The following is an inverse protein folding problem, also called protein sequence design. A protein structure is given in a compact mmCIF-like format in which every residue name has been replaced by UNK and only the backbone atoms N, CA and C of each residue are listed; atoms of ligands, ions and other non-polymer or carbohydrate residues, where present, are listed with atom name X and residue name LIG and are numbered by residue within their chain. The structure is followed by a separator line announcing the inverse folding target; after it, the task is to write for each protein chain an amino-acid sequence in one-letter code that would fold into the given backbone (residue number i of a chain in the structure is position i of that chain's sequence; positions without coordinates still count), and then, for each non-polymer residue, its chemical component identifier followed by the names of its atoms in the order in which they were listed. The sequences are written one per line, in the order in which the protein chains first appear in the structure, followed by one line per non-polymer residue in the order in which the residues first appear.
data_IF_902164579337
#
_entry.id   IF_902164579337
#
_cell.length_a   1.000
_cell.length_b   1.000
_cell.length_c   1.000
_cell.angle_alpha   90.00
_cell.angle_beta   90.00
_cell.angle_gamma   90.00
#
_symmetry.space_group_name_H-M   'P 1'
#
loop_
_entity.id
_entity.type
_entity.pdbx_description
1 polymer ?
#
# COMPACT_ATOMS: atom_id res chain seq x y z
N UNK A 1 -16.09 3.72 -8.28
CA UNK A 1 -17.11 3.15 -7.10
C UNK A 1 -16.83 4.68 -5.98
N UNK A 2 -18.15 5.02 -5.73
CA UNK A 2 -17.68 6.06 -4.49
C UNK A 2 -18.15 5.43 -3.36
N UNK A 3 -17.55 5.45 -2.14
CA UNK A 3 -17.82 5.86 -0.85
C UNK A 3 -18.59 7.15 -0.13
N UNK A 4 -19.76 7.24 0.57
CA UNK A 4 -20.02 8.06 0.93
C UNK A 4 -19.59 8.02 3.00
N UNK A 5 -18.29 8.79 3.17
CA UNK A 5 -18.66 8.96 4.62
C UNK A 5 -19.39 9.53 5.47
N UNK A 6 -19.62 9.47 6.75
CA UNK A 6 -20.27 9.93 8.02
C UNK A 6 -20.57 11.38 7.99
N UNK A 7 -19.83 11.85 7.76
CA UNK A 7 -19.22 13.46 7.51
C UNK A 7 -20.33 13.82 6.14
N UNK A 8 -20.68 13.10 4.97
CA UNK A 8 -21.54 13.18 3.87
C UNK A 8 -20.34 13.44 2.93
N UNK A 9 -19.16 13.32 3.26
CA UNK A 9 -18.13 13.34 2.26
C UNK A 9 -18.16 12.19 0.91
N UNK A 10 -17.92 12.62 -0.17
CA UNK A 10 -17.64 11.40 -1.27
C UNK A 10 -16.28 11.26 -1.77
N UNK A 11 -16.29 10.18 -1.75
CA UNK A 11 -15.00 9.81 -2.06
C UNK A 11 -14.48 9.09 -3.60
N UNK A 12 -14.61 9.36 -4.48
CA UNK A 12 -14.38 8.37 -5.86
C UNK A 12 -13.35 7.08 -5.43
N UNK A 13 -13.39 6.43 -5.62
CA UNK A 13 -12.55 5.34 -5.64
C UNK A 13 -11.39 5.39 -6.10
N UNK A 14 -11.68 5.35 -7.17
CA UNK A 14 -10.37 5.34 -7.95
C UNK A 14 -9.18 6.32 -7.79
N UNK A 15 -9.23 7.78 -6.70
CA UNK A 15 -8.53 8.48 -6.69
C UNK A 15 -7.35 8.14 -5.23
N UNK A 16 -8.09 6.72 -4.88
CA UNK A 16 -7.64 6.47 -3.47
C UNK A 16 -6.52 5.44 -3.53
N UNK A 17 -5.32 5.95 -2.80
CA UNK A 17 -3.72 5.36 -2.89
C UNK A 17 -3.87 4.53 -1.78
N UNK A 18 -4.59 4.98 -0.62
CA UNK A 18 -4.25 4.41 0.92
C UNK A 18 -5.57 4.28 1.64
N UNK A 19 -6.08 3.22 1.84
CA UNK A 19 -7.25 3.16 3.37
C UNK A 19 -6.19 2.74 4.22
N UNK A 20 -6.18 3.41 5.64
CA UNK A 20 -5.92 3.35 6.72
C UNK A 20 -6.94 3.08 7.80
N UNK A 21 -7.48 2.01 8.15
CA UNK A 21 -8.16 2.15 9.52
C UNK A 21 -7.36 2.66 10.71
N UNK A 22 -8.29 3.66 11.63
CA UNK A 22 -7.95 4.50 12.62
C UNK A 22 -8.55 3.48 13.25
N UNK A 23 -7.86 2.79 14.46
CA UNK A 23 -8.69 2.19 15.83
C UNK A 23 -8.74 3.04 17.01
N UNK A 24 -10.02 3.63 16.85
CA UNK A 24 -10.29 3.80 18.47
C UNK A 24 -11.39 3.08 19.39
N UNK A 25 -10.23 2.60 20.69
CA UNK A 25 -10.91 1.64 21.80
C UNK A 25 -11.08 0.41 20.76
N UNK A 26 -10.23 -0.06 19.96
CA UNK A 26 -10.49 -1.36 19.80
C UNK A 26 -11.28 -1.71 18.23
N UNK A 27 -11.78 -0.68 17.98
CA UNK A 27 -12.84 -0.44 16.79
C UNK A 27 -12.26 0.74 15.83
N UNK A 28 -12.43 -0.17 14.81
CA UNK A 28 -11.92 0.54 13.08
C UNK A 28 -13.45 1.97 13.07
N UNK A 29 -13.44 3.13 13.62
CA UNK A 29 -14.42 3.69 13.79
C UNK A 29 -13.62 4.49 12.44
N UNK A 30 -12.58 5.05 11.89
CA UNK A 30 -12.47 6.03 10.89
C UNK A 30 -11.83 4.92 9.67
N UNK A 31 -11.44 5.46 8.55
CA UNK A 31 -10.33 5.54 7.53
C UNK A 31 -9.38 7.01 7.12
N UNK A 32 -8.30 6.79 7.08
CA UNK A 32 -7.71 7.57 7.00
C UNK A 32 -7.43 7.12 5.34
N UNK A 33 -7.56 8.07 4.42
CA UNK A 33 -7.91 8.25 2.64
C UNK A 33 -6.89 9.14 2.18
N UNK A 34 -5.64 8.38 1.96
CA UNK A 34 -4.53 8.60 1.42
C UNK A 34 -4.80 8.73 -0.20
N UNK A 35 -5.56 10.38 -0.78
CA UNK A 35 -5.68 10.49 -2.22
C UNK A 35 -4.27 10.36 -3.32
N UNK A 36 -4.73 10.28 -4.90
CA UNK A 36 -3.59 10.07 -5.48
C UNK A 36 -2.64 11.44 -5.68
N UNK A 37 -2.63 12.23 -5.00
CA UNK A 37 -2.01 13.38 -4.57
C UNK A 37 -1.12 13.83 -3.46
N UNK A 38 -1.47 12.82 -2.62
CA UNK A 38 -0.79 13.08 -1.57
C UNK A 38 -1.51 13.51 -0.04
N UNK A 39 -2.91 13.84 -0.75
CA UNK A 39 -3.75 14.53 0.37
C UNK A 39 -3.92 13.53 1.15
N UNK A 40 -4.08 13.65 2.59
CA UNK A 40 -4.49 12.67 3.61
C UNK A 40 -6.17 13.48 4.34
N UNK A 41 -7.03 12.45 4.22
CA UNK A 41 -8.23 12.68 4.84
C UNK A 41 -8.84 11.65 5.63
N UNK A 42 -8.84 12.12 7.46
CA UNK A 42 -10.06 11.57 8.20
C UNK A 42 -11.07 11.32 8.21
N UNK A 43 -11.54 9.84 7.89
CA UNK A 43 -12.69 9.88 7.73
C UNK A 43 -13.91 9.11 8.62
N UNK A 44 -14.27 8.98 8.97
CA UNK A 44 -15.84 8.35 9.66
C UNK A 44 -16.75 7.35 8.71
N UNK A 45 -16.67 5.85 8.73
CA UNK A 45 -17.06 5.38 8.01
C UNK A 45 -18.60 4.22 8.75
N UNK A 46 -19.66 4.33 7.71
CA UNK A 46 -20.57 3.07 8.40
C UNK A 46 -20.09 1.86 8.17
N UNK A 47 -20.54 1.45 9.83
CA UNK A 47 -19.72 -0.39 9.80
C UNK A 47 -20.14 -0.96 8.39
N UNK A 48 -21.46 -1.24 8.21
CA UNK A 48 -22.04 -1.96 7.16
C UNK A 48 -21.25 -2.01 5.63
N UNK A 49 -20.33 -0.77 5.55
CA UNK A 49 -19.90 -0.22 4.17
C UNK A 49 -18.11 -0.82 4.69
N UNK A 50 -17.91 -0.84 5.74
CA UNK A 50 -16.69 -1.26 5.88
C UNK A 50 -16.80 -3.22 6.36
N UNK A 51 -17.32 -3.48 6.39
CA UNK A 51 -17.82 -4.78 6.35
C UNK A 51 -18.21 -5.45 4.83
N UNK A 52 -18.84 -4.66 3.95
CA UNK A 52 -18.18 -5.19 2.65
C UNK A 52 -17.24 -4.91 1.86
N UNK A 53 -16.12 -3.91 2.94
CA UNK A 53 -15.42 -3.70 1.76
C UNK A 53 -13.79 -4.90 2.00
N UNK A 54 -14.09 -5.83 3.58
CA UNK A 54 -13.58 -6.19 4.46
C UNK A 54 -13.72 -7.64 3.68
N UNK A 55 -14.97 -8.01 3.78
CA UNK A 55 -15.26 -9.53 3.65
C UNK A 55 -15.88 -9.84 2.03
N UNK A 56 -15.77 -9.23 1.22
CA UNK A 56 -16.29 -9.07 -0.02
C UNK A 56 -15.36 -9.03 -0.78
N UNK A 57 -14.99 -10.11 -2.06
CA UNK A 57 -13.60 -9.90 -2.67
C UNK A 57 -13.87 -8.78 -3.69
N UNK A 58 -14.46 -7.51 -3.08
CA UNK A 58 -14.50 -6.17 -4.14
C UNK A 58 -13.33 -5.64 -3.88
N UNK A 59 -12.12 -5.68 -5.14
CA UNK A 59 -11.29 -5.00 -5.72
C UNK A 59 -12.21 -3.37 -5.95
N UNK A 60 -11.20 -2.98 -5.41
CA UNK A 60 -11.10 -1.06 -5.84
C UNK A 60 -10.56 -0.39 -7.18
N UNK A 61 -10.77 -0.55 -8.17
CA UNK A 61 -9.40 -0.03 -9.28
C UNK A 61 -8.81 0.83 -8.82
N UNK A 62 -7.66 0.85 -9.47
CA UNK A 62 -6.85 1.17 -9.09
C UNK A 62 -6.27 2.69 -9.98
N UNK A 63 -5.94 4.08 -10.09
CA UNK A 63 -5.99 4.53 -11.17
C UNK A 63 -4.73 4.33 -11.75
N UNK A 64 -4.68 4.52 -13.07
CA UNK A 64 -3.03 4.12 -13.99
C UNK A 64 -2.29 5.00 -13.27
N UNK A 65 -0.77 4.10 -13.36
CA UNK A 65 0.58 4.87 -12.87
C UNK A 65 0.79 4.00 -11.62
N UNK A 66 0.10 3.51 -11.09
CA UNK A 66 0.31 3.04 -9.90
C UNK A 66 1.34 1.32 -10.24
N UNK A 67 2.47 1.58 -9.98
CA UNK A 67 2.96 -0.13 -10.02
C UNK A 67 3.10 -0.63 -8.79
N UNK A 68 2.93 -1.98 -8.59
CA UNK A 68 3.73 -2.95 -7.39
C UNK A 68 4.90 -2.71 -7.60
N UNK A 69 6.35 -2.98 -6.63
CA UNK A 69 7.64 -2.92 -7.02
C UNK A 69 8.30 -4.03 -5.88
N UNK A 70 8.72 -4.79 -6.64
CA UNK A 70 9.62 -5.39 -5.39
C UNK A 70 11.25 -5.77 -5.62
N UNK A 71 11.93 -5.56 -4.68
CA UNK A 71 13.49 -5.54 -4.82
C UNK A 71 13.85 -6.72 -4.29
N UNK A 72 15.07 -7.61 -5.27
CA UNK A 72 15.18 -8.68 -5.41
C UNK A 72 17.51 -8.74 -5.52
N UNK A 73 17.47 -9.87 -5.77
CA UNK A 73 19.03 -10.05 -5.82
C UNK A 73 19.44 -11.34 -6.64
N UNK A 74 20.05 -11.03 -7.82
CA UNK A 74 20.55 -12.21 -8.49
C UNK A 74 21.54 -13.11 -7.74
N UNK A 75 22.02 -13.88 -8.74
CA UNK A 75 22.75 -14.84 -8.14
C UNK A 75 24.22 -14.01 -8.14
N UNK A 76 24.36 -13.14 -9.05
CA UNK A 76 25.39 -12.79 -9.39
C UNK A 76 26.33 -11.73 -8.17
N UNK A 77 24.84 -11.28 -7.48
CA UNK A 77 25.10 -10.40 -6.73
C UNK A 77 24.69 -9.10 -6.84
N UNK A 78 24.12 -8.58 -7.90
CA UNK A 78 23.66 -7.50 -8.56
C UNK A 78 22.22 -7.64 -7.96
N UNK A 79 21.52 -6.23 -7.63
CA UNK A 79 20.39 -5.92 -7.40
C UNK A 79 19.52 -5.80 -8.01
N UNK A 80 18.03 -6.16 -8.42
CA UNK A 80 17.10 -5.71 -9.08
C UNK A 80 15.71 -5.59 -8.70
N UNK A 81 14.78 -4.41 -9.55
CA UNK A 81 13.50 -4.17 -8.91
C UNK A 81 12.64 -4.87 -9.92
N UNK A 82 11.69 -5.36 -9.93
CA UNK A 82 10.54 -5.85 -10.57
C UNK A 82 9.53 -4.98 -10.85
N UNK A 83 8.80 -4.62 -11.63
CA UNK A 83 7.34 -3.49 -11.46
C UNK A 83 6.35 -4.49 -12.05
N UNK A 84 5.02 -3.87 -11.80
CA UNK A 84 4.20 -4.91 -11.80
C UNK A 84 2.81 -4.12 -11.81
N UNK A 85 2.05 -3.32 -12.92
CA UNK A 85 0.98 -2.76 -12.71
C UNK A 85 -0.06 -3.03 -11.71
N UNK A 86 -0.25 -2.13 -10.93
CA UNK A 86 -1.78 -2.35 -10.03
C UNK A 86 -2.96 -1.69 -10.66
N UNK A 87 -3.55 -3.36 -10.65
CA UNK A 87 -5.05 -2.88 -11.50
C UNK A 87 -5.85 -2.77 -10.22
N UNK A 88 -5.82 -2.88 -8.62
CA UNK A 88 -6.57 -2.72 -8.11
C UNK A 88 -6.08 -2.76 -6.85
N UNK A 89 -7.26 -2.15 -5.66
CA UNK A 89 -6.98 -2.28 -4.29
C UNK A 89 -7.66 -3.58 -3.21
N UNK A 90 -6.95 -4.66 -2.43
CA UNK A 90 -7.98 -5.45 -1.64
C UNK A 90 -7.82 -4.81 -0.40
N UNK A 91 -8.66 -5.11 0.64
CA UNK A 91 -8.33 -4.80 2.03
C UNK A 91 -8.61 -6.26 2.48
N UNK A 92 -6.90 -6.38 3.12
CA UNK A 92 -6.95 -7.78 3.78
C UNK A 92 -8.11 -7.79 5.13
N UNK A 93 -7.53 -8.67 6.08
CA UNK A 93 -8.77 -9.24 7.21
C UNK A 93 -8.23 -8.12 8.14
N UNK A 94 -7.05 -7.85 8.00
CA UNK A 94 -6.94 -6.24 9.02
C UNK A 94 -7.57 -4.93 8.80
N UNK A 95 -8.05 -5.01 7.49
CA UNK A 95 -8.30 -3.81 7.07
C UNK A 95 -6.93 -2.66 6.13
N UNK A 96 -5.81 -3.16 5.78
CA UNK A 96 -4.70 -2.79 4.95
C UNK A 96 -4.66 -2.64 4.12
N UNK A 97 -4.93 -1.56 2.99
CA UNK A 97 -5.15 -1.97 1.39
C UNK A 97 -4.06 -2.53 1.06
N UNK A 98 -3.67 -3.17 0.33
CA UNK A 98 -3.21 -4.28 -0.29
C UNK A 98 -3.02 -4.15 -1.78
N UNK A 99 -1.96 -3.71 -2.89
CA UNK A 99 -2.11 -3.72 -3.93
C UNK A 99 -2.67 -4.78 -4.41
N UNK A 100 -2.97 -5.22 -5.71
CA UNK A 100 -3.41 -5.84 -6.67
C UNK A 100 -3.01 -5.90 -7.76
N UNK A 101 -1.73 -6.86 -7.77
CA UNK A 101 -1.10 -6.46 -9.43
C UNK A 101 -1.09 -7.92 -10.53
N UNK A 102 -0.54 -7.52 -11.12
CA UNK A 102 -0.54 -8.76 -12.24
C UNK A 102 0.13 -9.66 -12.11
N UNK A 103 1.25 -9.24 -11.98
CA UNK A 103 2.38 -10.36 -10.93
C UNK A 103 2.20 -9.84 -9.28
N UNK A 104 2.14 -10.96 -8.75
CA UNK A 104 2.09 -11.42 -7.15
C UNK A 104 3.61 -11.42 -7.14
N UNK A 105 4.41 -10.26 -6.28
CA UNK A 105 5.49 -10.80 -5.61
C UNK A 105 5.16 -11.36 -3.89
N UNK A 106 6.33 -11.62 -3.06
CA UNK A 106 6.66 -11.84 -1.95
C UNK A 106 5.76 -10.42 -1.28
N UNK A 107 4.66 -10.95 -0.10
CA UNK A 107 4.22 -9.40 0.70
C UNK A 107 4.87 -8.56 1.72
N UNK A 108 6.17 -9.35 1.64
CA UNK A 108 7.19 -9.19 2.31
C UNK A 108 8.06 -7.95 1.98
N UNK A 109 8.23 -8.23 0.33
CA UNK A 109 9.43 -7.46 -0.33
C UNK A 109 8.94 -6.05 -1.45
N UNK A 110 7.30 -6.52 -1.29
CA UNK A 110 6.86 -5.41 -1.87
C UNK A 110 6.26 -3.99 -1.50
N UNK A 111 6.58 -2.94 -1.83
CA UNK A 111 6.00 -1.41 -1.67
C UNK A 111 5.43 -1.06 -3.06
N UNK A 112 4.35 0.01 -3.17
CA UNK A 112 3.58 0.44 -4.32
C UNK A 112 4.72 2.20 -4.44
N UNK A 113 4.88 1.86 -5.88
CA UNK A 113 5.37 3.41 -6.52
C UNK A 113 3.96 3.92 -7.29
N UNK A 114 4.09 5.17 -6.34
CA UNK A 114 3.06 6.08 -6.79
C UNK A 114 3.43 6.51 -8.35
N UNK A 115 2.67 7.51 -8.96
CA UNK A 115 2.77 7.89 -10.64
C UNK A 115 3.59 9.35 -10.40
N UNK A 116 3.40 10.05 -8.90
CA UNK A 116 4.51 11.04 -8.52
C UNK A 116 5.76 10.90 -8.42
N UNK A 117 6.06 9.74 -8.81
CA UNK A 117 7.74 8.72 -8.12
C UNK A 117 7.65 8.18 -6.64
N UNK A 118 7.13 8.82 -5.60
CA UNK A 118 7.18 8.12 -3.84
C UNK A 118 6.97 6.66 -3.97
N UNK A 119 7.40 5.91 -3.36
CA UNK A 119 7.46 4.85 -3.04
C UNK A 119 6.89 4.45 -1.58
N UNK A 120 5.53 3.77 -1.43
CA UNK A 120 4.94 3.60 -0.05
C UNK A 120 5.33 2.03 0.33
N UNK A 121 6.27 1.99 1.25
CA UNK A 121 6.56 0.20 1.67
C UNK A 121 5.58 0.14 2.53
N UNK A 122 5.13 -1.28 3.05
CA UNK A 122 4.20 -2.26 4.09
C UNK A 122 5.12 -1.47 5.32
N UNK A 123 4.85 -0.91 6.53
CA UNK A 123 5.26 -0.74 7.71
C UNK A 123 5.62 0.93 8.18
N UNK A 124 5.75 1.60 7.08
CA UNK A 124 5.60 3.20 7.56
C UNK A 124 6.76 3.63 6.69
N UNK A 125 7.64 3.28 5.68
CA UNK A 125 8.21 3.96 4.89
C UNK A 125 7.54 4.46 4.30
N UNK A 126 8.01 5.96 3.69
CA UNK A 126 7.63 6.45 2.47
C UNK A 126 8.72 7.24 1.77
N UNK A 127 9.11 6.88 0.75
CA UNK A 127 10.73 7.54 0.02
C UNK A 127 10.13 8.18 -0.89
N UNK A 128 11.14 9.19 -1.17
CA UNK A 128 10.59 9.92 -2.58
C UNK A 128 10.63 9.86 -3.75
N UNK A 129 11.91 8.66 -3.67
CA UNK A 129 11.87 8.08 -4.67
C UNK A 129 12.97 6.41 -5.05
N UNK A 130 12.46 5.92 -6.07
CA UNK A 130 12.55 4.19 -6.00
C UNK A 130 13.79 4.19 -5.82
N UNK A 131 14.86 4.43 -5.84
CA UNK A 131 15.99 4.13 -5.61
C UNK A 131 16.46 4.45 -4.10
N UNK A 132 15.73 5.66 -3.58
CA UNK A 132 16.15 5.75 -1.57
C UNK A 132 15.37 4.58 -1.03
N UNK A 133 14.43 3.99 -1.59
CA UNK A 133 13.68 2.89 -1.22
C UNK A 133 14.46 1.05 -1.42
N UNK A 134 15.33 1.28 -2.83
CA UNK A 134 16.26 0.46 -3.45
C UNK A 134 17.59 0.66 -2.17
N UNK A 135 18.28 1.58 -1.66
CA UNK A 135 19.44 1.59 -0.62
C UNK A 135 18.92 1.17 0.69
N UNK A 136 17.64 1.80 0.99
CA UNK A 136 17.51 0.93 2.04
C UNK A 136 17.23 -0.64 2.63
N UNK A 137 16.23 -0.71 1.05
CA UNK A 137 16.15 -2.69 1.76
C UNK A 137 18.14 -3.09 1.52
N UNK A 138 18.86 -2.33 0.74
CA UNK A 138 20.13 -3.29 0.68
C UNK A 138 20.79 -2.93 1.85
N UNK A 139 20.62 -1.98 2.51
CA UNK A 139 21.20 -1.46 4.27
C UNK A 139 20.73 -2.67 5.20
N UNK A 140 19.46 -2.75 5.24
CA UNK A 140 18.72 -3.08 6.12
C UNK A 140 18.79 -5.17 5.71
N UNK A 141 18.89 -5.51 4.77
CA UNK A 141 19.66 -7.08 4.01
C UNK A 141 21.21 -7.29 5.00
N UNK A 142 21.67 -5.73 4.73
CA UNK A 142 23.57 -6.68 4.75
C UNK A 142 23.56 -6.37 6.91
N UNK A 143 22.64 -5.62 7.09
CA UNK A 143 22.41 -5.55 8.91
C UNK A 143 22.12 -7.05 8.83
N UNK A 144 21.07 -7.52 8.59
CA UNK A 144 20.12 -8.86 8.97
C UNK A 144 21.41 -10.24 8.92
N UNK A 145 22.52 -9.92 7.17
CA UNK A 145 23.49 -11.23 7.24
C UNK A 145 24.32 -11.02 8.43
N UNK A 146 24.86 -9.63 8.87
CA UNK A 146 25.75 -9.36 9.72
C UNK A 146 25.39 -9.78 11.33
N UNK A 147 24.42 -9.81 11.57
CA UNK A 147 23.98 -10.32 12.42
C UNK A 147 23.67 -11.57 13.17
N UNK A 148 23.52 -12.24 11.63
CA UNK A 148 23.21 -14.03 11.38
C UNK A 148 24.94 -14.32 11.34
N UNK A 149 25.88 -13.96 11.95
CA UNK A 149 27.29 -14.23 11.31
C UNK A 149 28.09 -13.66 12.89
N UNK A 150 27.15 -13.25 13.37
CA UNK A 150 28.06 -12.77 14.73
C UNK A 150 27.86 -13.57 15.98
#
# INVERSE_FOLDING_TARGET
MFFQTKSGAYFNTNHIAALIPCHDSGKTTRIEIVTSGGTTHIETIFNTQLEDLLKGPQMVPAVQGYECVAWGMMESGDDYVCRSPIVGWRLDDLGVASPVAIETFSESEQAVLSPDGRVIARGEGVYDTLEEWRAENRRLRDERIARAAA
#
